data_IF_274364639818
#
_entry.id   IF_274364639818
#
_cell.length_a   1.000
_cell.length_b   1.000
_cell.length_c   1.000
_cell.angle_alpha   90.00
_cell.angle_beta   90.00
_cell.angle_gamma   90.00
#
_symmetry.space_group_name_H-M   'P 1'
#
loop_
_entity.id
_entity.type
_entity.pdbx_description
1 polymer ?
#
# COMPACT_ATOMS: atom_id res chain seq x y z
N UNK A 1 2.89 16.58 -2.56
CA UNK A 1 3.82 16.32 -1.36
C UNK A 1 3.89 17.60 -0.16
N UNK A 2 2.71 17.33 0.26
CA UNK A 2 3.36 18.43 1.88
C UNK A 2 4.56 18.37 2.49
N UNK A 3 4.88 19.47 2.64
CA UNK A 3 6.44 19.82 2.86
C UNK A 3 6.37 19.75 4.37
N UNK A 4 5.17 19.18 5.21
CA UNK A 4 4.85 19.20 6.38
C UNK A 4 5.57 17.62 7.04
N UNK A 5 5.37 16.74 5.85
CA UNK A 5 6.01 15.31 6.71
C UNK A 5 4.62 14.58 7.09
N UNK A 6 4.77 13.46 7.74
CA UNK A 6 3.83 12.55 8.45
C UNK A 6 4.33 12.72 9.89
N UNK A 7 3.27 13.14 10.58
CA UNK A 7 3.92 12.70 12.47
C UNK A 7 3.50 11.69 12.39
N UNK A 8 3.85 10.80 13.32
CA UNK A 8 4.17 9.34 13.59
C UNK A 8 4.03 9.98 15.21
N UNK A 9 3.26 8.69 15.55
CA UNK A 9 3.15 8.80 17.46
C UNK A 9 2.61 7.86 17.96
N UNK A 10 3.61 6.98 19.01
CA UNK A 10 3.54 5.72 19.25
C UNK A 10 3.09 5.33 20.97
N UNK A 11 2.08 4.26 20.98
CA UNK A 11 1.83 3.82 22.42
C UNK A 11 2.63 2.04 22.46
N UNK A 12 2.75 1.85 23.99
CA UNK A 12 2.70 0.51 23.94
C UNK A 12 2.12 -0.30 24.65
N UNK A 13 0.82 0.37 23.77
CA UNK A 13 -0.52 -0.55 24.42
C UNK A 13 -1.65 -0.48 22.92
N UNK A 14 -2.29 -1.11 22.81
CA UNK A 14 -3.16 -1.03 21.63
C UNK A 14 -4.22 -0.20 21.95
N UNK A 15 -4.30 0.48 23.01
CA UNK A 15 -5.91 1.46 23.32
C UNK A 15 -5.27 2.50 22.73
N UNK A 16 -3.95 3.29 22.59
CA UNK A 16 -3.40 4.68 22.48
C UNK A 16 -3.95 5.60 23.78
N UNK A 17 -3.78 4.49 24.90
CA UNK A 17 -3.91 5.52 26.20
C UNK A 17 -2.44 5.50 27.11
N UNK A 18 -3.07 6.68 27.70
CA UNK A 18 -1.31 7.19 28.55
C UNK A 18 -0.79 7.97 27.48
N UNK A 19 0.30 8.00 28.02
CA UNK A 19 1.76 8.99 27.48
C UNK A 19 2.16 8.46 26.31
N UNK A 20 2.40 8.78 24.91
CA UNK A 20 3.19 8.38 24.11
C UNK A 20 4.59 7.84 24.13
N UNK A 21 5.08 6.74 23.78
CA UNK A 21 6.70 6.40 24.09
C UNK A 21 7.44 7.18 23.18
N UNK A 22 6.81 7.59 22.09
CA UNK A 22 7.58 8.37 21.24
C UNK A 22 6.75 9.43 20.46
N UNK A 23 7.03 10.28 19.82
CA UNK A 23 6.39 10.82 18.35
C UNK A 23 7.45 11.52 17.97
N UNK A 24 7.47 11.28 16.39
CA UNK A 24 8.37 11.92 15.38
C UNK A 24 7.53 12.28 14.17
N UNK A 25 8.82 13.43 13.25
CA UNK A 25 8.01 13.82 12.41
C UNK A 25 8.66 13.25 11.20
N UNK A 26 8.49 12.53 9.89
CA UNK A 26 9.36 12.00 8.87
C UNK A 26 8.52 12.17 7.35
N UNK A 27 9.63 12.30 6.32
CA UNK A 27 9.17 12.63 5.45
C UNK A 27 9.30 10.91 4.70
N UNK A 28 9.42 10.42 5.38
CA UNK A 28 9.99 8.91 4.30
C UNK A 28 7.98 8.11 4.14
N UNK A 29 7.93 7.40 3.32
CA UNK A 29 6.55 6.97 3.23
C UNK A 29 6.60 5.89 4.37
N UNK A 30 5.39 5.78 4.88
CA UNK A 30 4.96 4.75 6.01
C UNK A 30 4.91 3.27 5.26
N UNK A 31 5.75 2.68 5.42
CA UNK A 31 6.39 0.96 5.13
C UNK A 31 6.71 0.92 6.32
N UNK A 32 6.26 -0.29 7.29
CA UNK A 32 7.09 -0.96 8.19
C UNK A 32 6.36 -1.86 8.90
N UNK A 33 7.07 -2.71 9.14
CA UNK A 33 6.84 -4.06 9.79
C UNK A 33 7.65 -4.34 11.38
N UNK A 34 7.49 -5.64 11.84
CA UNK A 34 8.10 -5.83 13.06
C UNK A 34 8.35 -7.00 12.62
N UNK A 35 8.31 -7.67 11.10
CA UNK A 35 9.23 -9.13 10.84
C UNK A 35 11.06 -8.11 10.76
N UNK A 36 11.43 -9.47 10.79
CA UNK A 36 13.16 -9.23 11.57
C UNK A 36 13.29 -8.76 12.39
N UNK A 37 12.57 -8.64 13.94
CA UNK A 37 12.43 -7.85 15.15
C UNK A 37 12.74 -6.33 14.74
N UNK A 38 12.40 -5.39 13.88
CA UNK A 38 12.20 -4.08 13.61
C UNK A 38 11.23 -4.02 14.68
N UNK A 39 11.21 -2.33 14.47
CA UNK A 39 10.41 -1.89 15.60
C UNK A 39 9.68 -0.40 14.71
N UNK A 40 8.02 0.22 15.35
CA UNK A 40 7.67 0.87 14.24
C UNK A 40 8.22 2.39 14.14
N UNK A 41 9.08 2.36 15.70
CA UNK A 41 9.50 3.16 15.93
C UNK A 41 10.20 3.57 17.06
N UNK A 42 11.06 4.84 17.99
CA UNK A 42 12.11 4.48 18.99
C UNK A 42 11.10 3.90 20.39
N UNK A 43 11.36 3.30 20.75
CA UNK A 43 10.94 2.84 22.10
C UNK A 43 9.63 1.98 21.88
N UNK A 44 9.23 1.72 20.81
CA UNK A 44 8.04 0.80 20.36
C UNK A 44 8.50 -0.38 20.38
N UNK A 45 7.20 -1.08 21.83
CA UNK A 45 7.41 -2.83 21.49
C UNK A 45 7.34 -3.75 20.22
N UNK A 46 7.72 -4.68 20.14
CA UNK A 46 7.41 -5.44 18.96
C UNK A 46 5.85 -6.25 19.06
N UNK A 47 5.27 -5.97 20.11
CA UNK A 47 3.95 -6.47 19.95
C UNK A 47 2.98 -5.21 21.44
N UNK A 48 1.93 -5.66 21.11
CA UNK A 48 0.71 -4.78 21.99
C UNK A 48 1.37 -3.22 21.58
N UNK A 49 1.53 -2.94 20.66
CA UNK A 49 1.59 -1.26 20.79
C UNK A 49 0.42 -0.95 19.57
N UNK A 50 0.50 0.61 19.92
CA UNK A 50 -0.48 1.39 18.49
C UNK A 50 0.23 2.57 17.93
N UNK A 51 0.21 2.90 17.09
CA UNK A 51 0.21 4.17 16.03
C UNK A 51 -0.82 4.85 15.66
N UNK A 52 -0.63 6.10 15.93
CA UNK A 52 -0.61 7.15 14.77
C UNK A 52 -0.41 7.96 14.01
N UNK A 53 -0.56 7.86 12.60
CA UNK A 53 0.21 8.87 11.81
C UNK A 53 -0.85 10.13 11.28
N UNK A 54 -0.24 10.98 10.96
CA UNK A 54 -1.28 12.06 10.73
C UNK A 54 -0.12 13.01 9.63
N UNK A 55 -0.97 13.47 8.62
CA UNK A 55 -0.52 13.97 7.48
C UNK A 55 -1.76 15.14 6.97
N UNK A 56 -1.06 16.21 6.35
CA UNK A 56 -2.05 17.31 5.30
C UNK A 56 -1.90 16.66 3.77
N UNK A 57 -2.50 16.71 3.22
CA UNK A 57 -2.39 16.31 1.52
C UNK A 57 -3.36 17.80 0.85
N UNK A 58 -2.58 18.18 0.32
CA UNK A 58 -2.80 19.60 -0.60
C UNK A 58 -2.51 19.04 -2.34
N UNK A 59 -3.45 18.90 -2.90
CA UNK A 59 -3.51 18.38 -4.18
C UNK A 59 -3.49 19.62 -5.21
N UNK A 60 -2.13 19.56 -6.09
CA UNK A 60 -1.98 20.11 -6.95
C UNK A 60 -2.66 20.38 -8.35
N UNK A 61 -3.67 19.10 -8.46
CA UNK A 61 -4.95 19.13 -9.32
C UNK A 61 -6.20 18.54 -8.37
N UNK A 62 -7.11 19.24 -9.22
CA UNK A 62 -8.67 18.57 -8.88
C UNK A 62 -8.73 17.15 -10.00
N UNK A 63 -9.05 15.99 -9.08
CA UNK A 63 -9.89 14.86 -9.78
C UNK A 63 -9.63 13.92 -8.40
N UNK A 64 -9.61 12.20 -9.03
CA UNK A 64 -9.53 11.36 -8.06
C UNK A 64 -7.68 10.52 -7.59
N UNK A 65 -7.46 10.51 -6.88
CA UNK A 65 -6.99 9.80 -6.31
C UNK A 65 -6.83 8.73 -5.27
N UNK A 66 -6.04 7.77 -5.30
CA UNK A 66 -5.80 6.21 -4.59
C UNK A 66 -5.28 6.34 -3.30
N UNK A 67 -5.99 6.38 -2.34
CA UNK A 67 -5.31 6.10 -1.16
C UNK A 67 -5.15 4.37 -0.88
N UNK A 68 -3.63 4.04 -0.65
CA UNK A 68 -3.88 2.53 -1.30
C UNK A 68 -3.23 2.08 0.83
N UNK A 69 -3.71 1.61 1.76
CA UNK A 69 -3.77 1.18 2.97
C UNK A 69 -3.52 -0.68 3.03
N UNK A 70 -2.08 -0.89 3.37
CA UNK A 70 -2.12 -2.57 3.26
C UNK A 70 -1.47 -2.58 4.79
N UNK A 71 -2.07 -3.48 5.63
CA UNK A 71 -1.99 -4.04 6.71
C UNK A 71 -2.32 -4.85 7.54
N UNK A 72 -1.82 -5.77 8.72
CA UNK A 72 -2.10 -6.67 9.48
C UNK A 72 -2.70 -5.81 10.93
N UNK A 73 -3.80 -6.88 11.38
CA UNK A 73 -3.96 -6.71 12.60
C UNK A 73 -5.20 -5.62 12.79
N UNK A 74 -5.09 -4.45 13.29
CA UNK A 74 -6.04 -3.31 13.46
C UNK A 74 -5.37 -2.82 12.51
N UNK A 75 -5.91 -1.86 11.70
CA UNK A 75 -5.81 -0.86 10.99
C UNK A 75 -7.07 0.15 10.09
N UNK A 76 -7.05 1.81 10.31
CA UNK A 76 -8.05 2.27 9.70
C UNK A 76 -7.85 3.80 8.94
N UNK A 77 -8.05 4.30 8.10
CA UNK A 77 -7.93 5.01 7.60
C UNK A 77 -9.16 6.19 7.40
N UNK A 78 -8.88 7.17 7.70
CA UNK A 78 -9.81 8.35 8.52
C UNK A 78 -9.16 9.69 7.14
N UNK A 79 -9.96 10.56 6.36
CA UNK A 79 -10.09 11.57 5.73
C UNK A 79 -10.63 12.72 6.52
N UNK A 80 -10.41 13.53 7.03
CA UNK A 80 -11.13 15.06 7.59
C UNK A 80 -11.75 14.63 8.98
N UNK A 81 -11.29 13.22 9.56
CA UNK A 81 -11.93 12.64 10.77
C UNK A 81 -12.91 11.50 10.15
N UNK A 82 -13.62 11.14 9.00
CA UNK A 82 -14.13 10.32 8.24
C UNK A 82 -13.62 9.11 8.08
N UNK A 83 -14.05 8.11 8.53
CA UNK A 83 -13.76 6.41 8.30
C UNK A 83 -13.63 5.96 6.96
N UNK A 84 -12.67 6.15 5.83
CA UNK A 84 -12.58 5.52 4.59
C UNK A 84 -12.84 4.16 4.90
N UNK A 85 -11.95 3.41 5.44
CA UNK A 85 -11.74 2.05 5.56
C UNK A 85 -10.63 1.49 6.60
N UNK A 86 -11.27 0.22 7.47
CA UNK A 86 -11.15 -0.17 8.70
C UNK A 86 -11.35 -1.38 8.57
N UNK A 87 -9.97 -2.07 9.33
CA UNK A 87 -9.57 -3.66 8.82
C UNK A 87 -9.32 -4.12 10.69
N UNK A 88 -9.64 -5.41 10.54
CA UNK A 88 -9.00 -6.20 12.13
C UNK A 88 -9.15 -7.81 11.32
N UNK A 89 -7.60 -7.93 11.03
CA UNK A 89 -7.29 -9.24 10.16
C UNK A 89 -6.03 -9.52 10.78
N UNK A 90 -5.57 -10.87 10.80
CA UNK A 90 -4.71 -11.77 11.05
C UNK A 90 -3.34 -11.63 9.61
N UNK A 91 -4.19 -11.83 8.75
CA UNK A 91 -3.33 -11.70 7.34
C UNK A 91 -3.16 -9.85 6.65
N UNK A 92 -2.36 -9.77 6.29
CA UNK A 92 -1.71 -8.93 5.47
C UNK A 92 -2.84 -8.33 4.32
N UNK A 93 -3.87 -7.38 4.68
CA UNK A 93 -5.07 -6.86 3.77
C UNK A 93 -4.58 -5.75 3.23
N UNK A 94 -5.04 -5.70 1.70
CA UNK A 94 -4.35 -4.76 1.02
C UNK A 94 -6.12 -3.61 0.68
N UNK A 95 -6.31 -2.37 1.15
CA UNK A 95 -7.08 -1.65 0.98
C UNK A 95 -7.03 -1.01 -0.05
N UNK A 96 -7.98 -0.39 -1.18
CA UNK A 96 -8.32 0.45 -2.18
C UNK A 96 -9.16 1.38 -1.87
N UNK A 97 -8.86 2.74 -1.52
CA UNK A 97 -10.06 3.53 -1.20
C UNK A 97 -9.92 4.48 -2.35
N UNK A 98 -10.85 5.56 -3.30
CA UNK A 98 -10.48 6.41 -4.14
C UNK A 98 -11.08 7.45 -3.15
N UNK A 99 -10.69 8.23 -3.58
CA UNK A 99 -10.98 10.44 -2.66
C UNK A 99 -10.93 10.88 -4.08
N UNK A 100 -12.09 11.99 -4.35
CA UNK A 100 -12.17 12.60 -5.11
C UNK A 100 -12.20 14.16 -4.25
N UNK A 101 -10.82 14.79 -4.67
CA UNK A 101 -9.34 16.03 -4.03
C UNK A 101 -10.21 17.20 -5.26
N UNK A 102 -9.91 17.85 -4.47
CA UNK A 102 -9.82 19.59 -5.06
C UNK A 102 -8.73 20.14 -4.82
N UNK A 103 -8.33 20.30 -5.91
CA UNK A 103 -7.04 21.80 -6.14
C UNK A 103 -6.73 22.71 -4.81
N UNK A 104 -5.58 22.26 -4.47
CA UNK A 104 -5.46 23.48 -3.29
C UNK A 104 -6.17 23.09 -1.74
N UNK A 105 -7.15 22.82 -1.85
CA UNK A 105 -8.37 22.14 -0.39
C UNK A 105 -7.19 21.17 0.80
N UNK A 106 -7.05 21.32 1.63
CA UNK A 106 -6.72 20.46 2.15
C UNK A 106 -7.42 19.05 3.10
N UNK A 107 -6.70 18.04 2.93
CA UNK A 107 -7.25 17.14 3.26
C UNK A 107 -6.39 16.80 4.23
N UNK A 108 -7.02 16.56 6.18
CA UNK A 108 -6.33 15.46 7.01
C UNK A 108 -6.46 13.90 6.62
N UNK A 109 -5.37 13.51 6.62
CA UNK A 109 -5.37 11.83 6.25
C UNK A 109 -4.40 11.26 7.91
N UNK A 110 -5.38 10.61 8.60
CA UNK A 110 -4.76 10.00 9.73
C UNK A 110 -5.01 8.42 9.04
N UNK A 111 -4.00 7.55 9.72
CA UNK A 111 -4.16 6.14 9.68
C UNK A 111 -4.12 5.99 11.61
N UNK A 112 -4.60 5.21 11.73
CA UNK A 112 -4.62 4.27 13.34
C UNK A 112 -4.36 3.22 13.12
N UNK A 113 -3.10 2.72 13.45
CA UNK A 113 -2.69 1.15 13.88
C UNK A 113 -2.92 0.72 15.07
N UNK A 114 -3.10 -0.60 15.29
CA UNK A 114 -3.12 -1.47 16.85
C UNK A 114 -2.35 -2.73 16.40
N UNK A 115 -1.44 -3.07 16.99
CA UNK A 115 -0.65 -4.71 16.91
C UNK A 115 -1.88 -5.34 18.17
N UNK A 116 -2.86 -6.09 17.45
CA UNK A 116 -3.95 -6.79 18.57
C UNK A 116 -4.21 -8.09 18.28
N UNK A 117 -3.28 -8.48 17.38
CA UNK A 117 -2.49 -9.88 17.55
C UNK A 117 -1.33 -10.45 17.21
N UNK A 118 -1.13 -11.77 17.27
CA UNK A 118 0.18 -12.30 18.20
C UNK A 118 0.81 -12.40 16.64
N UNK A 119 1.19 -11.81 15.82
CA UNK A 119 1.78 -11.92 14.47
C UNK A 119 2.54 -11.03 14.28
N UNK A 120 3.43 -10.56 13.44
CA UNK A 120 4.23 -9.72 12.87
C UNK A 120 3.40 -9.15 12.46
N UNK A 121 3.68 -7.43 13.01
CA UNK A 121 3.09 -6.14 12.37
C UNK A 121 3.44 -5.75 11.07
N UNK A 122 2.24 -5.72 10.32
CA UNK A 122 3.01 -4.63 8.75
C UNK A 122 1.76 -3.11 8.87
N UNK A 123 2.30 -2.59 8.31
CA UNK A 123 1.72 -1.36 7.99
C UNK A 123 2.32 -0.57 6.60
N UNK A 124 1.61 -0.12 5.64
CA UNK A 124 2.14 0.07 3.91
C UNK A 124 1.13 1.34 3.75
N UNK A 125 1.60 2.69 3.29
CA UNK A 125 0.57 3.63 2.48
C UNK A 125 1.38 4.31 1.90
N UNK A 126 0.48 4.19 0.68
CA UNK A 126 0.62 4.65 -0.41
C UNK A 126 -0.72 5.59 -0.68
N UNK A 127 -0.20 6.74 -1.42
CA UNK A 127 -1.13 7.46 -2.45
C UNK A 127 -0.21 7.95 -3.52
N UNK A 128 -1.80 8.14 -4.72
CA UNK A 128 -1.45 8.55 -6.12
C UNK A 128 -2.31 8.37 -7.23
N UNK A 129 -2.38 8.78 -8.09
CA UNK A 129 -3.33 8.81 -9.46
C UNK A 129 -2.65 6.96 -10.04
N UNK A 130 -3.97 6.35 -10.06
CA UNK A 130 -3.69 5.13 -11.31
C UNK A 130 -3.98 5.56 -12.83
N UNK A 131 -2.69 4.79 -13.62
CA UNK A 131 -3.23 5.34 -15.42
C UNK A 131 -3.22 3.87 -15.86
N UNK A 132 -3.66 3.76 -16.68
CA UNK A 132 -3.49 2.64 -17.67
C UNK A 132 -1.73 2.50 -18.38
N UNK A 133 -1.43 1.14 -18.08
CA UNK A 133 -0.26 1.07 -18.64
C UNK A 133 -0.44 1.61 -20.28
N UNK A 134 0.57 2.55 -20.10
CA UNK A 134 1.13 2.94 -21.51
C UNK A 134 3.02 1.93 -22.35
N UNK A 135 2.87 1.19 -22.50
CA UNK A 135 3.33 -0.09 -23.59
C UNK A 135 4.21 0.56 -24.34
N UNK A 136 4.17 1.46 -25.00
CA UNK A 136 4.71 2.61 -26.12
C UNK A 136 6.11 2.90 -25.59
N UNK A 137 6.63 3.78 -24.61
CA UNK A 137 7.52 4.27 -23.71
C UNK A 137 8.23 2.81 -24.18
N UNK A 138 8.23 1.89 -23.16
CA UNK A 138 9.03 0.89 -23.06
C UNK A 138 9.61 0.19 -24.43
N UNK A 139 8.11 0.48 -25.53
CA UNK A 139 8.99 -0.32 -26.93
C UNK A 139 9.69 0.54 -27.86
N UNK A 140 9.47 1.79 -27.08
CA UNK A 140 10.45 3.03 -28.15
C UNK A 140 11.21 2.72 -27.72
N UNK A 141 12.19 2.32 -26.63
CA UNK A 141 13.74 2.13 -26.31
C UNK A 141 14.04 0.86 -26.83
N UNK A 142 13.15 -0.10 -27.58
CA UNK A 142 13.41 -1.31 -27.77
C UNK A 142 13.83 -0.79 -29.47
N UNK A 143 13.81 0.34 -30.06
CA UNK A 143 13.50 0.10 -31.61
C UNK A 143 15.63 -0.04 -32.03
N UNK A 144 15.29 -0.74 -33.09
CA UNK A 144 17.06 -1.27 -33.36
C UNK A 144 17.48 -1.87 -32.98
N UNK A 145 16.56 -2.91 -32.10
CA UNK A 145 17.13 -4.02 -31.21
C UNK A 145 16.94 -5.38 -32.15
N UNK A 146 17.95 -6.16 -32.57
CA UNK A 146 17.45 -7.20 -33.30
C UNK A 146 16.82 -8.52 -32.39
N UNK A 147 16.89 -8.32 -31.30
CA UNK A 147 16.22 -9.64 -30.34
C UNK A 147 15.78 -8.91 -29.12
N UNK A 148 14.27 -9.87 -29.05
CA UNK A 148 14.10 -9.08 -27.58
C UNK A 148 13.50 -10.24 -26.70
N UNK A 149 14.04 -10.82 -25.66
CA UNK A 149 13.95 -11.77 -24.72
C UNK A 149 12.92 -11.51 -23.70
N UNK A 150 11.81 -11.71 -23.18
CA UNK A 150 10.99 -11.74 -22.49
C UNK A 150 11.03 -12.75 -21.57
N UNK A 151 11.24 -12.39 -20.18
CA UNK A 151 11.10 -13.39 -19.24
C UNK A 151 9.40 -12.84 -18.26
N UNK A 152 8.76 -13.91 -18.55
CA UNK A 152 7.32 -13.60 -17.81
C UNK A 152 7.32 -14.61 -16.83
N UNK A 153 5.98 -14.33 -15.99
CA UNK A 153 5.87 -15.14 -14.86
C UNK A 153 4.63 -14.73 -13.70
N UNK A 154 4.66 -15.29 -12.90
CA UNK A 154 3.95 -15.35 -11.30
C UNK A 154 4.79 -15.26 -10.49
N UNK A 155 4.77 -14.28 -9.80
CA UNK A 155 5.53 -13.83 -8.74
C UNK A 155 4.67 -14.87 -7.29
N UNK A 156 5.53 -15.41 -6.83
CA UNK A 156 5.05 -16.14 -5.05
C UNK A 156 4.21 -15.02 -4.43
N UNK A 157 4.18 -14.02 -4.97
CA UNK A 157 2.97 -12.66 -3.74
C UNK A 157 1.57 -13.35 -4.54
N UNK A 158 1.80 -13.61 -5.71
CA UNK A 158 0.27 -14.21 -6.00
C UNK A 158 0.00 -15.40 -6.60
N UNK A 159 0.62 -16.16 -6.32
CA UNK A 159 0.37 -17.85 -5.95
C UNK A 159 1.12 -17.87 -4.96
N UNK A 160 0.07 -18.38 -3.56
CA UNK A 160 0.76 -19.02 -2.54
C UNK A 160 -0.48 -19.61 -1.96
N UNK A 161 -0.54 -20.68 -1.09
CA UNK A 161 -1.07 -21.43 -0.09
C UNK A 161 -1.93 -20.56 0.43
N UNK A 162 -3.29 -20.89 0.25
CA UNK A 162 -4.60 -19.97 1.37
C UNK A 162 -4.41 -18.59 1.44
N UNK A 163 -3.91 -17.94 -0.06
CA UNK A 163 -3.93 -16.61 -0.36
C UNK A 163 -5.17 -15.68 -0.42
N UNK A 164 -5.57 -14.55 0.23
CA UNK A 164 -6.44 -14.03 -0.34
C UNK A 164 -6.57 -13.44 -1.94
N UNK A 165 -6.70 -13.99 -2.83
CA UNK A 165 -5.81 -13.26 -4.24
C UNK A 165 -7.23 -13.69 -4.79
N UNK A 166 -7.83 -12.21 -5.23
CA UNK A 166 -9.37 -12.57 -6.06
C UNK A 166 -8.99 -11.55 -7.21
N UNK A 167 -8.09 -12.12 -8.10
CA UNK A 167 -8.30 -11.17 -9.57
C UNK A 167 -8.10 -12.65 -10.59
N UNK A 168 -9.09 -11.92 -11.89
CA UNK A 168 -8.92 -12.49 -13.02
C UNK A 168 -7.67 -13.38 -12.93
N UNK A 169 -7.79 -14.99 -13.11
CA UNK A 169 -6.64 -16.03 -13.54
C UNK A 169 -6.31 -16.40 -12.20
N UNK A 170 -7.42 -15.85 -10.74
CA UNK A 170 -6.72 -16.65 -9.48
C UNK A 170 -8.00 -16.53 -8.47
N UNK A 171 -7.74 -17.49 -7.65
CA UNK A 171 -8.91 -17.45 -6.70
C UNK A 171 -8.11 -18.58 -5.69
N UNK A 172 -7.94 -17.90 -4.34
CA UNK A 172 -8.03 -18.29 -3.07
C UNK A 172 -5.95 -18.35 -3.35
N UNK A 173 -5.44 -18.08 -4.48
CA UNK A 173 -3.94 -17.90 -4.46
C UNK A 173 -3.58 -19.01 -5.50
N UNK A 174 -4.37 -20.17 -5.74
CA UNK A 174 -4.19 -20.28 -7.04
C UNK A 174 -4.61 -20.50 -8.23
N UNK A 175 -4.05 -20.83 -8.87
CA UNK A 175 -4.59 -20.30 -10.66
C UNK A 175 -5.93 -21.13 -10.83
N UNK A 176 -6.43 -20.71 -11.74
CA UNK A 176 -7.80 -20.73 -12.28
C UNK A 176 -7.61 -21.16 -13.93
N UNK A 177 -6.67 -20.34 -14.86
CA UNK A 177 -6.36 -20.61 -15.74
C UNK A 177 -5.00 -21.11 -16.03
N UNK A 178 -4.26 -20.94 -17.23
CA UNK A 178 -3.00 -21.40 -17.30
C UNK A 178 -2.05 -20.09 -18.62
N UNK A 179 -2.90 -19.16 -18.73
CA UNK A 179 -2.58 -17.94 -19.42
C UNK A 179 -1.24 -16.96 -18.61
N UNK A 180 -0.84 -16.74 -18.82
CA UNK A 180 0.11 -15.12 -18.57
C UNK A 180 -0.86 -14.40 -18.06
N UNK A 181 -0.12 -13.66 -16.94
CA UNK A 181 -1.32 -12.40 -16.62
C UNK A 181 -1.46 -11.53 -17.99
N UNK A 182 -2.83 -11.02 -17.50
CA UNK A 182 -3.27 -9.94 -18.68
C UNK A 182 -1.95 -8.76 -18.76
N UNK A 183 -1.58 -8.20 -18.04
CA UNK A 183 -0.59 -7.38 -18.35
C UNK A 183 0.81 -7.73 -18.64
N UNK A 184 1.08 -9.08 -19.24
CA UNK A 184 1.85 -9.93 -19.80
C UNK A 184 1.55 -9.84 -21.06
N UNK A 185 0.34 -10.21 -21.16
CA UNK A 185 0.10 -10.73 -22.91
C UNK A 185 -0.41 -9.37 -23.48
N UNK A 186 -1.11 -8.44 -22.72
CA UNK A 186 -0.48 -7.22 -23.27
C UNK A 186 0.68 -6.53 -24.10
N UNK A 187 1.56 -6.87 -22.94
CA UNK A 187 2.87 -5.99 -23.72
C UNK A 187 3.31 -6.84 -24.29
N UNK A 188 3.24 -8.36 -24.55
CA UNK A 188 3.45 -8.51 -25.18
C UNK A 188 2.83 -8.86 -26.98
N UNK A 189 1.83 -8.58 -26.81
CA UNK A 189 0.66 -8.02 -28.16
C UNK A 189 1.52 -6.81 -28.66
N UNK A 190 1.74 -5.81 -27.73
CA UNK A 190 1.77 -4.22 -28.10
C UNK A 190 3.81 -4.49 -28.84
N UNK A 191 4.08 -5.31 -28.29
CA UNK A 191 5.24 -5.91 -28.62
C UNK A 191 5.85 -6.33 -30.26
N UNK A 192 4.58 -7.33 -30.24
CA UNK A 192 4.45 -8.12 -31.22
C UNK A 192 4.15 -6.42 -32.68
N UNK A 193 3.09 -6.02 -32.26
CA UNK A 193 2.53 -5.24 -33.03
C UNK A 193 3.46 -3.85 -33.63
N UNK A 194 4.66 -3.67 -33.16
CA UNK A 194 6.05 -3.04 -32.68
C UNK A 194 6.83 -3.21 -34.00
#
# INVERSE_FOLDING_TARGET
SSDLGIKATFWNNPERQGEPVSSLRTTQPINVTTYGLHTFGPGVNLEKFSAKYETVLIPKESGEILLNLEGCSYFELLVNGKSMTKHRTWRTTDTRTMLQVEKGKEYKIEILYAQVENWAANLKFNLGKEFPINYSESISKLKGIDVVVFVGGISPQLEGEEMPVNIPGFKGGDRTDIELPAVQRNFLKALKDA
#
